data_IF_650721993918
#
_entry.id   IF_650721993918
#
_cell.length_a   1.000
_cell.length_b   1.000
_cell.length_c   1.000
_cell.angle_alpha   90.00
_cell.angle_beta   90.00
_cell.angle_gamma   90.00
#
_symmetry.space_group_name_H-M   'P 1'
#
loop_
_entity.id
_entity.type
_entity.pdbx_description
1 polymer ?
#
# COMPACT_ATOMS: atom_id res chain seq x y z
N UNK A 1 0.52 -10.74 -11.54
CA UNK A 1 -1.04 -10.12 -12.37
C UNK A 1 -2.01 -10.75 -12.64
N UNK A 2 -2.02 -12.03 -12.67
CA UNK A 2 -2.99 -13.11 -13.01
C UNK A 2 -4.22 -13.11 -12.09
N UNK A 3 -4.14 -12.86 -10.69
CA UNK A 3 -5.19 -12.05 -9.94
C UNK A 3 -6.23 -11.18 -10.21
N UNK A 4 -5.88 -10.36 -11.10
CA UNK A 4 -6.57 -9.42 -10.83
C UNK A 4 -7.86 -9.22 -11.83
N UNK A 5 -8.83 -9.44 -11.75
CA UNK A 5 -10.22 -9.06 -12.19
C UNK A 5 -10.30 -7.91 -13.26
N UNK A 6 -9.78 -6.88 -12.87
CA UNK A 6 -10.10 -5.64 -13.23
C UNK A 6 -11.33 -4.96 -12.90
N UNK A 7 -11.83 -5.35 -11.57
CA UNK A 7 -13.03 -4.58 -10.98
C UNK A 7 -13.00 -3.48 -10.49
N UNK A 8 -12.04 -2.58 -10.59
CA UNK A 8 -12.09 -1.02 -10.25
C UNK A 8 -11.91 -0.47 -9.07
N UNK A 9 -11.44 -1.62 -8.22
CA UNK A 9 -12.19 -0.92 -6.23
C UNK A 9 -11.15 -0.35 -6.01
N UNK A 10 -9.82 -0.69 -6.66
CA UNK A 10 -8.22 -0.19 -5.89
C UNK A 10 -8.07 0.96 -6.64
N UNK A 11 -8.61 1.51 -8.01
CA UNK A 11 -8.83 3.09 -8.64
C UNK A 11 -9.42 3.71 -7.35
N UNK A 12 -10.98 3.44 -7.33
CA UNK A 12 -12.09 4.23 -6.61
C UNK A 12 -11.07 4.23 -4.69
N UNK A 13 -10.48 3.31 -4.57
CA UNK A 13 -9.69 3.48 -3.13
C UNK A 13 -8.74 4.54 -2.68
N UNK A 14 -7.69 4.52 -4.24
CA UNK A 14 -6.96 5.44 -4.22
C UNK A 14 -7.00 6.54 -3.86
N UNK A 15 -6.31 7.06 -2.67
CA UNK A 15 -6.70 8.78 -2.20
C UNK A 15 -6.03 9.42 -2.83
N UNK A 16 -5.35 9.13 -3.81
CA UNK A 16 -3.96 9.71 -4.49
C UNK A 16 -4.84 10.05 -6.16
N UNK A 17 -5.76 8.75 -6.29
CA UNK A 17 -6.41 9.13 -7.40
C UNK A 17 -5.23 8.18 -8.66
N UNK A 18 -3.97 7.78 -7.99
CA UNK A 18 -2.64 7.24 -9.18
C UNK A 18 -3.08 6.28 -9.84
N UNK A 19 -4.15 5.34 -9.38
CA UNK A 19 -4.17 4.14 -9.83
C UNK A 19 -5.30 4.03 -11.14
N UNK A 20 -5.11 3.88 -12.08
CA UNK A 20 -5.71 4.26 -13.67
C UNK A 20 -6.92 3.00 -13.43
N UNK A 21 -7.68 2.85 -14.34
CA UNK A 21 -9.02 2.20 -14.98
C UNK A 21 -8.55 0.81 -15.27
N UNK A 22 -7.17 0.22 -15.92
CA UNK A 22 -6.62 -0.43 -15.87
C UNK A 22 -6.36 -1.37 -14.93
N UNK A 23 -6.26 -0.93 -13.62
CA UNK A 23 -6.32 -1.65 -12.65
C UNK A 23 -4.67 -1.96 -12.32
N UNK A 24 -4.27 -1.48 -13.69
CA UNK A 24 -2.28 -1.94 -13.36
C UNK A 24 -1.37 -1.11 -13.08
N UNK A 25 -1.74 -0.25 -14.20
CA UNK A 25 -0.81 1.27 -14.42
C UNK A 25 -0.90 2.11 -12.75
N UNK A 26 0.10 2.68 -12.52
CA UNK A 26 -0.18 4.02 -10.99
C UNK A 26 0.83 4.49 -12.15
N UNK A 27 -0.07 5.83 -12.33
CA UNK A 27 0.64 7.11 -12.71
C UNK A 27 0.15 8.20 -11.43
N UNK A 28 1.22 8.75 -11.54
CA UNK A 28 1.03 10.32 -10.18
C UNK A 28 2.20 9.73 -8.59
N UNK A 29 1.15 10.00 -7.85
CA UNK A 29 1.99 10.20 -6.43
C UNK A 29 1.91 9.28 -5.79
N UNK A 30 2.09 7.64 -5.25
CA UNK A 30 1.45 7.00 -4.06
C UNK A 30 1.84 7.17 -2.90
N UNK A 31 1.35 7.75 -2.02
CA UNK A 31 2.02 7.82 -0.78
C UNK A 31 2.04 6.47 0.10
N UNK A 32 2.34 5.55 -0.48
CA UNK A 32 1.96 3.88 -0.04
C UNK A 32 1.09 3.65 1.12
N UNK A 33 -0.26 4.62 1.57
CA UNK A 33 -1.27 4.01 2.38
C UNK A 33 -1.81 3.05 2.45
N UNK A 34 -1.47 2.06 1.32
CA UNK A 34 -1.93 0.24 1.45
C UNK A 34 -3.38 0.50 1.53
N UNK A 35 -4.14 1.03 1.12
CA UNK A 35 -5.66 1.04 0.56
C UNK A 35 -6.28 0.51 -0.32
N UNK A 36 -5.55 0.46 -1.54
CA UNK A 36 -5.44 -0.57 -2.81
C UNK A 36 -5.40 -1.77 -2.75
N UNK A 37 -4.46 -2.31 -1.22
CA UNK A 37 -3.67 -3.44 -1.09
C UNK A 37 -4.81 -4.60 -0.19
N UNK A 38 -5.29 -3.67 1.00
CA UNK A 38 -6.13 -4.19 1.76
C UNK A 38 -7.55 -4.28 0.99
N UNK A 39 -8.10 -3.47 0.17
CA UNK A 39 -9.38 -3.39 -0.47
C UNK A 39 -9.74 -4.28 -1.63
N UNK A 40 -8.23 -4.57 -2.52
CA UNK A 40 -8.47 -5.35 -3.22
C UNK A 40 -8.89 -6.95 -3.07
N UNK A 41 -10.07 -7.78 -3.25
CA UNK A 41 -11.08 -8.76 -3.27
C UNK A 41 -9.86 -9.78 -3.39
N UNK A 42 -9.50 -9.70 -4.69
CA UNK A 42 -8.73 -11.13 -4.98
C UNK A 42 -7.29 -10.89 -4.55
N UNK A 43 -7.00 -10.11 -3.47
CA UNK A 43 -5.55 -9.92 -3.48
C UNK A 43 -4.45 -9.88 -4.20
N UNK A 44 -4.77 -9.15 -5.53
CA UNK A 44 -3.64 -8.22 -6.76
C UNK A 44 -2.81 -7.42 -6.40
N UNK A 45 -2.89 -6.98 -5.36
CA UNK A 45 -2.22 -5.73 -5.12
C UNK A 45 -1.29 -5.51 -4.24
N UNK A 46 0.13 -5.56 -4.30
CA UNK A 46 1.32 -5.33 -3.47
C UNK A 46 2.15 -4.97 -3.82
N UNK A 47 2.92 -4.63 -2.75
CA UNK A 47 4.34 -4.31 -2.91
C UNK A 47 5.39 -5.14 -3.04
N UNK A 48 6.16 -4.90 -4.22
CA UNK A 48 7.69 -5.72 -4.46
C UNK A 48 8.79 -4.73 -4.30
N UNK A 49 8.51 -3.70 -4.25
CA UNK A 49 9.96 -2.41 -4.37
C UNK A 49 10.84 -2.74 -3.09
N UNK A 50 11.95 -3.58 -3.97
CA UNK A 50 12.89 -3.75 -2.79
C UNK A 50 13.50 -2.33 -1.51
N UNK A 51 13.47 -1.19 -1.46
CA UNK A 51 13.35 -0.33 -0.95
C UNK A 51 12.34 0.07 0.36
N UNK A 52 10.84 -0.65 -0.17
CA UNK A 52 10.06 -0.43 0.49
C UNK A 52 10.14 -1.47 1.31
N UNK A 53 9.93 -2.95 1.39
CA UNK A 53 10.46 -4.82 1.69
C UNK A 53 12.00 -4.03 2.56
N UNK A 54 12.66 -3.76 2.54
CA UNK A 54 14.11 -3.57 3.46
C UNK A 54 13.18 -2.04 4.42
N UNK A 55 12.77 -1.40 3.88
CA UNK A 55 12.36 -0.37 4.85
C UNK A 55 11.39 -1.06 6.32
N UNK A 56 10.50 -1.76 5.35
CA UNK A 56 9.40 -2.78 6.57
C UNK A 56 10.04 -3.47 7.23
N UNK A 57 11.24 -4.38 6.44
CA UNK A 57 11.44 -5.17 7.22
C UNK A 57 12.69 -4.57 8.31
N UNK A 58 13.62 -3.16 8.66
CA UNK A 58 13.94 -2.97 9.51
C UNK A 58 13.05 -2.20 10.23
N UNK A 59 11.38 -2.09 10.00
CA UNK A 59 10.34 -1.39 10.91
C UNK A 59 9.98 -2.68 12.04
N UNK A 60 9.72 -3.63 11.30
CA UNK A 60 9.83 -4.94 11.97
C UNK A 60 10.84 -5.37 13.06
N UNK A 61 11.86 -5.81 12.53
CA UNK A 61 13.33 -6.03 13.18
C UNK A 61 13.36 -4.76 14.95
N UNK A 62 13.08 -3.80 14.62
CA UNK A 62 13.63 -2.79 15.45
C UNK A 62 12.40 -2.26 16.41
N UNK A 63 11.39 -2.07 16.03
CA UNK A 63 10.08 -1.43 16.33
C UNK A 63 8.69 -2.68 16.67
N UNK A 64 8.99 -3.28 17.49
CA UNK A 64 7.83 -4.37 17.91
C UNK A 64 7.13 -4.06 19.04
N UNK A 65 7.76 -3.73 19.74
CA UNK A 65 7.07 -3.35 21.14
C UNK A 65 6.62 -2.21 20.95
N UNK A 66 5.30 -1.85 21.55
CA UNK A 66 4.34 -0.94 21.65
C UNK A 66 4.80 0.27 22.36
N UNK A 67 5.19 1.69 21.54
CA UNK A 67 5.19 2.77 22.64
C UNK A 67 3.86 3.61 23.12
N UNK A 68 4.31 4.00 24.51
CA UNK A 68 3.06 4.58 24.62
C UNK A 68 3.27 6.41 24.07
N UNK A 69 2.23 7.24 24.32
CA UNK A 69 2.45 9.06 23.54
C UNK A 69 3.47 9.76 24.97
N UNK A 70 3.97 10.55 24.23
CA UNK A 70 4.92 11.32 24.50
C UNK A 70 4.43 12.71 24.19
N UNK A 71 3.91 13.40 25.13
CA UNK A 71 3.72 14.61 25.09
C UNK A 71 4.76 15.96 25.32
N UNK A 72 5.12 16.77 24.49
CA UNK A 72 5.69 17.70 24.45
C UNK A 72 5.23 19.51 24.50
N UNK A 73 5.47 19.79 26.15
CA UNK A 73 5.26 21.58 25.82
C UNK A 73 6.23 22.54 25.02
#
# INVERSE_FOLDING_TARGET
>A
MEKCSKCGICAGACPMGSIEADCVTVSGVCIKCQACVRKCPAGAKYFEDPAFLSHKEMLVENFTARKENEFFI
#
